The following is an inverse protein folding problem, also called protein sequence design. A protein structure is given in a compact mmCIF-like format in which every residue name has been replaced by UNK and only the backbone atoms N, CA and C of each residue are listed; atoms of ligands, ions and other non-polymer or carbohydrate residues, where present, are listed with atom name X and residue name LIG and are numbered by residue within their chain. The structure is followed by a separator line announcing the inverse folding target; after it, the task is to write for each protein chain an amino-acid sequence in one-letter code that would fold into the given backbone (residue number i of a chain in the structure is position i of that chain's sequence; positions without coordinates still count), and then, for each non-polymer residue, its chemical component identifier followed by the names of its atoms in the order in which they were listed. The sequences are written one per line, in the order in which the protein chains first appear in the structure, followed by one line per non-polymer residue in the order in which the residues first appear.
data_IF_125946218626
#
_entry.id   IF_125946218626
#
_cell.length_a   1.000
_cell.length_b   1.000
_cell.length_c   1.000
_cell.angle_alpha   90.00
_cell.angle_beta   90.00
_cell.angle_gamma   90.00
#
_symmetry.space_group_name_H-M   'P 1'
#
loop_
_entity.id
_entity.type
_entity.pdbx_description
1 polymer ?
#
# COMPACT_ATOMS: atom_id res chain seq x y z
N UNK A 1 6.09 -2.87 23.02
CA UNK A 1 4.80 -3.39 21.59
C UNK A 1 4.32 -2.55 21.15
N UNK A 2 2.93 -2.63 21.96
CA UNK A 2 1.69 -1.58 22.05
C UNK A 2 2.21 -0.90 21.69
N UNK A 3 3.11 0.06 21.68
CA UNK A 3 3.82 1.28 21.91
C UNK A 3 3.98 1.72 20.34
N UNK A 4 4.46 0.67 19.63
CA UNK A 4 4.56 0.81 17.90
C UNK A 4 3.18 0.20 17.24
N UNK A 5 2.34 -0.54 17.72
CA UNK A 5 1.12 -0.62 17.35
C UNK A 5 0.11 0.70 17.83
N UNK A 6 0.40 1.39 18.70
CA UNK A 6 -0.64 2.61 18.77
C UNK A 6 -0.26 3.99 17.74
N UNK A 7 0.75 3.89 17.78
CA UNK A 7 1.08 5.66 17.79
C UNK A 7 1.45 5.40 15.71
N UNK A 8 1.44 4.28 15.49
CA UNK A 8 0.83 4.63 13.76
C UNK A 8 -0.01 3.00 13.72
N UNK A 9 -1.01 3.54 14.01
CA UNK A 9 -2.12 1.75 14.37
C UNK A 9 -2.86 1.31 12.70
N UNK A 10 -3.25 2.25 11.50
CA UNK A 10 -3.53 1.87 10.35
C UNK A 10 -2.38 1.46 9.39
N UNK A 11 -1.57 2.08 9.74
CA UNK A 11 0.21 1.65 8.84
C UNK A 11 0.56 0.27 9.24
N UNK A 12 0.31 -0.11 10.76
CA UNK A 12 1.22 -1.06 11.45
C UNK A 12 -0.04 -2.16 11.52
N UNK A 13 -1.15 -1.76 11.74
CA UNK A 13 -1.60 -3.06 11.44
C UNK A 13 -2.18 -3.90 9.95
N UNK A 14 -1.94 -2.96 8.83
CA UNK A 14 -2.13 -3.73 7.80
C UNK A 14 -0.50 -4.07 7.57
N UNK A 15 0.26 -3.72 7.84
CA UNK A 15 1.81 -4.48 8.26
C UNK A 15 1.67 -5.96 9.12
N UNK A 16 1.60 -5.34 10.05
CA UNK A 16 1.50 -6.50 10.93
C UNK A 16 0.71 -7.84 9.93
N UNK A 17 -0.49 -7.80 9.62
CA UNK A 17 -1.60 -8.57 9.20
C UNK A 17 -0.88 -8.76 7.52
N UNK A 18 -0.36 -8.45 6.84
CA UNK A 18 0.30 -8.80 5.81
C UNK A 18 1.75 -9.40 5.95
N UNK A 19 2.54 -8.94 7.08
CA UNK A 19 3.97 -9.92 7.55
C UNK A 19 3.38 -11.03 7.87
N UNK A 20 1.72 -11.15 8.66
CA UNK A 20 1.41 -12.71 9.17
C UNK A 20 1.53 -13.20 7.82
N UNK A 21 0.84 -12.94 6.81
CA UNK A 21 0.26 -13.79 5.73
C UNK A 21 1.18 -14.17 4.66
N UNK A 22 2.48 -12.77 4.76
CA UNK A 22 3.49 -13.73 4.19
C UNK A 22 4.28 -14.57 5.24
N UNK A 23 4.65 -14.54 6.15
CA UNK A 23 5.69 -15.47 7.24
C UNK A 23 4.85 -16.91 6.86
N UNK A 24 3.17 -16.94 6.87
CA UNK A 24 2.65 -18.48 6.72
C UNK A 24 3.31 -19.19 5.63
N UNK A 25 3.65 -18.32 4.64
CA UNK A 25 3.84 -19.08 2.98
C UNK A 25 5.21 -19.13 2.46
N UNK A 26 6.31 -18.49 3.60
CA UNK A 26 7.76 -18.42 3.00
C UNK A 26 8.76 -18.23 4.44
N UNK A 27 8.25 -18.56 5.25
CA UNK A 27 9.26 -18.17 6.51
C UNK A 27 9.58 -16.85 6.45
N UNK A 28 9.21 -15.84 6.27
CA UNK A 28 9.55 -14.24 6.10
C UNK A 28 8.71 -13.99 7.70
N UNK A 29 9.60 -14.17 8.93
CA UNK A 29 9.67 -13.75 9.95
C UNK A 29 10.42 -12.84 10.20
N UNK A 30 9.76 -11.68 10.94
CA UNK A 30 10.24 -10.27 11.22
C UNK A 30 10.71 -10.38 12.60
N UNK A 31 9.93 -10.89 13.19
CA UNK A 31 9.82 -11.65 15.05
C UNK A 31 8.89 -11.80 15.16
N UNK A 32 9.02 -11.77 16.71
CA UNK A 32 8.11 -12.07 17.77
C UNK A 32 7.59 -10.84 18.68
N UNK A 33 6.14 -11.71 19.44
CA UNK A 33 6.15 -10.53 20.59
C UNK A 33 7.15 -10.37 21.78
N UNK A 34 7.84 -11.48 22.26
CA UNK A 34 8.81 -11.50 23.07
C UNK A 34 10.35 -10.95 23.21
N UNK A 35 10.82 -11.66 21.96
CA UNK A 35 11.96 -10.91 21.65
C UNK A 35 11.83 -9.31 20.61
N UNK A 36 10.81 -9.52 19.49
CA UNK A 36 10.53 -7.80 19.19
C UNK A 36 11.41 -8.24 17.61
N UNK A 37 11.88 -7.03 17.26
CA UNK A 37 12.23 -7.52 15.57
C UNK A 37 13.73 -8.14 15.70
N UNK A 38 13.70 -9.54 14.95
CA UNK A 38 14.95 -10.93 14.94
C UNK A 38 15.23 -10.17 13.61
N UNK A 39 14.71 -9.88 12.49
CA UNK A 39 15.17 -9.61 11.82
C UNK A 39 15.60 -8.45 10.46
N UNK A 40 16.42 -7.81 10.97
CA UNK A 40 16.61 -6.43 10.34
C UNK A 40 16.33 -6.23 9.10
N UNK A 41 17.22 -7.28 8.18
CA UNK A 41 16.81 -6.84 6.60
C UNK A 41 15.52 -7.29 6.06
N UNK A 42 14.78 -8.01 6.60
CA UNK A 42 12.82 -7.96 6.54
C UNK A 42 12.49 -6.20 6.92
N UNK A 43 12.40 -5.61 7.84
CA UNK A 43 12.44 -4.93 8.31
C UNK A 43 12.88 -3.29 7.77
N UNK A 44 14.18 -3.30 7.35
CA UNK A 44 14.81 -2.40 5.89
C UNK A 44 14.29 -2.27 4.87
N UNK A 45 13.67 -3.34 3.95
CA UNK A 45 12.89 -3.50 2.87
C UNK A 45 11.56 -2.88 3.08
N UNK A 46 10.79 -3.06 4.19
CA UNK A 46 9.44 -2.88 4.70
C UNK A 46 9.92 -0.98 4.96
N UNK A 47 10.90 -0.69 5.44
CA UNK A 47 11.17 0.49 5.71
C UNK A 47 11.64 1.61 4.54
N UNK A 48 11.84 0.92 3.39
CA UNK A 48 12.70 1.55 2.39
C UNK A 48 11.26 1.58 1.32
N UNK A 49 10.23 0.59 1.29
CA UNK A 49 9.07 0.42 0.74
C UNK A 49 8.12 1.58 0.45
N UNK A 50 8.34 2.68 -0.01
CA UNK A 50 7.49 3.68 -0.33
C UNK A 50 7.25 4.51 -1.82
N UNK A 51 6.24 5.25 -2.05
CA UNK A 51 6.03 5.56 -3.15
C UNK A 51 6.67 6.45 -4.06
N UNK A 52 8.21 7.12 -3.74
CA UNK A 52 8.73 7.58 -3.94
C UNK A 52 9.82 7.23 -4.33
N UNK A 53 10.12 5.48 -4.04
CA UNK A 53 11.19 5.03 -3.93
C UNK A 53 11.19 3.94 -5.21
N UNK A 54 9.82 3.75 -5.80
CA UNK A 54 9.37 3.24 -7.01
C UNK A 54 9.31 4.13 -8.01
N UNK A 55 10.17 4.31 -8.98
CA UNK A 55 10.53 4.75 -10.18
C UNK A 55 8.46 4.75 -10.89
N UNK A 56 8.28 4.01 -11.23
CA UNK A 56 6.63 3.95 -11.54
C UNK A 56 5.67 4.87 -10.86
N UNK A 57 6.11 4.42 -9.75
CA UNK A 57 5.24 5.12 -8.43
C UNK A 57 5.25 7.08 -8.76
N UNK A 58 6.42 7.28 -8.90
CA UNK A 58 7.19 8.88 -8.19
C UNK A 58 6.35 9.64 -9.38
N UNK A 59 5.95 9.50 -10.39
CA UNK A 59 5.17 10.29 -11.09
C UNK A 59 3.71 9.80 -11.66
N UNK A 60 3.41 8.82 -11.28
CA UNK A 60 2.23 8.36 -11.08
C UNK A 60 0.86 9.07 -10.50
N UNK A 61 0.25 9.22 -10.90
CA UNK A 61 -0.69 10.71 -10.09
C UNK A 61 -1.73 9.91 -9.18
N UNK A 62 -1.62 8.73 -9.41
CA UNK A 62 -2.78 7.89 -8.62
C UNK A 62 -1.84 7.56 -7.17
N UNK A 63 -0.83 8.52 -7.14
CA UNK A 63 0.53 8.06 -6.09
C UNK A 63 -0.35 7.92 -4.86
N UNK A 64 -0.71 9.17 -4.02
CA UNK A 64 -1.06 9.48 -3.40
C UNK A 64 -2.79 8.77 -2.54
N UNK A 65 -3.13 8.34 -3.22
CA UNK A 65 -4.53 7.19 -3.14
C UNK A 65 -3.80 5.77 -3.05
N UNK A 66 -3.08 4.97 -3.95
CA UNK A 66 -2.62 4.19 -3.91
C UNK A 66 -1.82 3.70 -2.98
N UNK A 67 -0.98 4.84 -2.55
CA UNK A 67 0.56 4.06 -1.63
C UNK A 67 0.98 3.22 -1.49
N UNK A 68 1.53 2.95 -3.05
CA UNK A 68 2.38 1.88 -3.68
C UNK A 68 2.12 0.83 -3.37
N UNK A 69 0.33 0.02 -3.00
CA UNK A 69 -0.07 -1.07 -3.51
C UNK A 69 -0.32 -1.56 -2.07
N UNK A 70 -0.30 -2.99 -2.86
CA UNK A 70 0.24 -4.25 -1.52
C UNK A 70 1.65 -4.74 -1.98
N UNK A 71 1.97 -4.87 -0.81
CA UNK A 71 3.17 -5.49 -0.23
C UNK A 71 3.33 -7.04 -0.90
N UNK A 72 2.14 -7.84 -0.26
CA UNK A 72 2.24 -9.27 -0.56
C UNK A 72 2.15 -9.81 -2.14
N UNK A 73 1.43 -8.82 -2.94
CA UNK A 73 0.47 -8.57 -4.11
C UNK A 73 2.55 -8.72 -4.65
N UNK A 74 2.62 -7.54 -4.35
CA UNK A 74 4.39 -7.21 -5.25
C UNK A 74 5.45 -8.78 -4.52
N UNK A 75 5.59 -8.78 -3.88
CA UNK A 75 6.00 -9.89 -3.35
C UNK A 75 5.28 -11.36 -3.84
N UNK A 76 4.87 -11.66 -4.18
CA UNK A 76 4.45 -13.14 -4.93
C UNK A 76 4.54 -12.86 -6.76
N UNK A 77 4.39 -11.36 -7.22
CA UNK A 77 4.86 -11.26 -8.51
C UNK A 77 6.09 -11.10 -8.89
N UNK A 78 6.74 -10.22 -7.74
CA UNK A 78 8.06 -9.82 -8.65
C UNK A 78 9.11 -10.94 -7.57
N UNK A 79 8.90 -10.87 -6.44
CA UNK A 79 9.68 -11.95 -5.26
C UNK A 79 10.42 -10.94 -4.37
N UNK A 80 9.73 -9.58 -4.29
CA UNK A 80 10.31 -8.74 -3.70
C UNK A 80 8.88 -8.01 -3.25
N UNK A 81 9.47 -7.19 -1.49
CA UNK A 81 7.99 -6.71 -1.06
C UNK A 81 7.99 -4.92 -1.54
N UNK A 82 9.64 -4.71 -2.58
CA UNK A 82 9.36 -3.07 -3.29
C UNK A 82 9.21 -3.44 -4.96
N UNK A 83 8.49 -4.42 -5.23
CA UNK A 83 8.13 -4.65 -6.47
C UNK A 83 6.47 -3.67 -6.92
N UNK A 84 6.39 -3.98 -7.88
CA UNK A 84 5.06 -3.15 -8.16
C UNK A 84 4.59 -4.22 -9.12
N UNK A 85 3.15 -4.30 -8.54
CA UNK A 85 2.11 -5.33 -9.20
C UNK A 85 1.46 -4.38 -10.42
N UNK A 86 1.49 -4.79 -11.41
CA UNK A 86 1.44 -3.58 -12.61
C UNK A 86 -0.66 -3.35 -12.90
N UNK A 87 -1.12 -4.47 -12.77
CA UNK A 87 -2.24 -5.30 -12.58
C UNK A 87 -3.01 -3.94 -11.34
N UNK A 88 -2.77 -4.17 -10.21
CA UNK A 88 -2.96 -2.88 -9.03
C UNK A 88 -2.69 -1.92 -9.89
N UNK A 89 -1.58 -1.45 -10.26
CA UNK A 89 -1.49 0.28 -10.86
C UNK A 89 -2.52 0.55 -11.60
N UNK A 90 -3.00 -0.23 -12.59
CA UNK A 90 -3.60 -0.55 -13.86
C UNK A 90 -5.74 -0.01 -12.87
N UNK A 91 -5.72 -1.00 -11.78
CA UNK A 91 -6.97 -1.22 -11.52
C UNK A 91 -6.97 0.21 -10.64
N UNK A 92 -5.88 0.82 -10.17
CA UNK A 92 -6.17 1.86 -9.22
C UNK A 92 -5.96 3.24 -9.81
N UNK A 93 -5.69 3.11 -10.95
CA UNK A 93 -5.42 4.32 -11.79
C UNK A 93 -6.85 4.42 -12.71
N UNK A 94 -7.61 3.34 -13.09
CA UNK A 94 -9.06 3.28 -13.69
C UNK A 94 -10.54 3.88 -12.37
N UNK A 95 -10.29 3.56 -11.14
CA UNK A 95 -11.18 3.73 -9.92
C UNK A 95 -10.50 5.43 -9.51
N UNK A 96 -9.66 6.00 -10.11
CA UNK A 96 -9.46 7.44 -9.58
C UNK A 96 -9.93 7.64 -10.78
N UNK A 97 -9.45 7.67 -12.23
CA UNK A 97 -10.67 8.26 -13.04
C UNK A 97 -11.98 8.30 -13.26
N UNK A 98 -12.38 7.13 -12.84
CA UNK A 98 -13.96 6.52 -12.46
C UNK A 98 -14.27 7.93 -11.50
N UNK A 99 -13.78 7.95 -10.37
CA UNK A 99 -13.68 8.82 -9.33
C UNK A 99 -13.93 10.57 -9.80
N UNK A 100 -13.11 10.58 -10.48
CA UNK A 100 -12.94 11.82 -10.83
C UNK A 100 -14.37 12.48 -12.38
N UNK A 101 -14.89 11.09 -12.70
CA UNK A 101 -15.73 11.32 -13.94
C UNK A 101 -17.23 11.22 -13.06
N UNK A 102 -17.17 11.00 -11.56
CA UNK A 102 -18.52 10.52 -10.72
C UNK A 102 -18.51 12.44 -9.60
N UNK A 103 -17.76 12.48 -9.57
CA UNK A 103 -17.45 14.17 -9.55
C UNK A 103 -17.73 15.76 -10.47
N UNK A 104 -17.48 15.41 -11.75
CA UNK A 104 -17.89 15.68 -12.65
C UNK A 104 -19.34 15.92 -12.59
N UNK A 105 -20.02 15.01 -12.98
CA UNK A 105 -20.70 14.30 -13.50
C UNK A 105 -22.08 15.28 -12.19
N UNK A 106 -21.38 14.75 -10.68
CA UNK A 106 -22.75 15.38 -9.79
C UNK A 106 -22.30 16.87 -9.61
N UNK A 107 -21.28 17.16 -9.98
CA UNK A 107 -21.17 19.47 -10.26
C UNK A 107 -22.14 19.81 -11.24
N UNK A 108 -22.00 18.90 -11.86
CA UNK A 108 -22.90 19.24 -13.64
C UNK A 108 -24.31 19.49 -12.86
N UNK A 109 -24.90 18.24 -12.78
CA UNK A 109 -26.42 17.96 -12.20
C UNK A 109 -26.68 19.18 -10.85
N UNK A 110 -25.61 19.50 -10.27
CA UNK A 110 -26.06 20.72 -9.16
C UNK A 110 -26.50 21.53 -9.88
N UNK A 111 -25.14 22.04 -10.57
CA UNK A 111 -25.37 23.28 -11.40
C UNK A 111 -26.39 23.61 -12.24
N UNK A 112 -27.65 22.22 -12.99
CA UNK A 112 -28.52 22.80 -13.43
C UNK A 112 -29.87 23.14 -12.71
N UNK A 113 -29.60 22.30 -11.45
CA UNK A 113 -30.76 22.62 -10.28
C UNK A 113 -30.64 23.98 -9.61
N UNK A 114 -29.82 24.69 -9.79
CA UNK A 114 -29.48 26.05 -9.42
C UNK A 114 -30.15 27.07 -10.53
N UNK A 115 -30.58 26.70 -11.82
CA UNK A 115 -31.34 27.57 -13.02
C UNK A 115 -32.43 26.88 -12.92
#
# INVERSE_FOLDING_TARGET
MHTIINNRSRLVNGLFDMIYRLSFRKNIKLGNIYDGITNPQILEQFQSCNIYSHKECKDCFAKLYCSGGCAANAYHTTGSVNGVYEFGCELHRKRIECAIMLKVAEAEENLKVEY
#
